data_IF_504587435046
#
_entry.id   IF_504587435046
#
_cell.length_a   1.000
_cell.length_b   1.000
_cell.length_c   1.000
_cell.angle_alpha   90.00
_cell.angle_beta   90.00
_cell.angle_gamma   90.00
#
_symmetry.space_group_name_H-M   'P 1'
#
loop_
_entity.id
_entity.type
_entity.pdbx_description
1 polymer ?
#
# COMPACT_ATOMS: atom_id res chain seq x y z
N UNK A 1 35.67 -11.25 8.22
CA UNK A 1 34.70 -11.50 9.83
C UNK A 1 33.11 -11.82 9.41
N UNK A 2 33.05 -12.90 9.62
CA UNK A 2 31.04 -13.52 9.55
C UNK A 2 30.22 -12.07 9.96
N UNK A 3 29.11 -11.81 9.60
CA UNK A 3 27.91 -10.85 9.22
C UNK A 3 27.88 -11.05 10.97
N UNK A 4 27.63 -10.36 12.31
CA UNK A 4 26.97 -10.46 13.42
C UNK A 4 25.46 -10.27 12.53
N UNK A 5 24.78 -11.50 13.12
CA UNK A 5 23.20 -11.57 12.97
C UNK A 5 22.47 -10.45 13.79
N UNK A 6 21.69 -9.56 12.92
CA UNK A 6 21.03 -8.41 13.49
C UNK A 6 20.09 -9.49 14.01
N UNK A 7 19.78 -8.66 15.50
CA UNK A 7 18.69 -8.69 16.26
C UNK A 7 16.98 -8.27 16.52
N UNK A 8 16.46 -8.78 16.70
CA UNK A 8 14.73 -8.32 16.20
C UNK A 8 14.64 -7.00 17.10
N UNK A 9 14.00 -6.18 16.65
CA UNK A 9 13.14 -5.15 17.06
C UNK A 9 12.31 -5.39 18.25
N UNK A 10 12.48 -4.60 19.22
CA UNK A 10 11.87 -4.51 20.27
C UNK A 10 10.58 -3.81 19.75
N UNK A 11 9.44 -5.38 20.86
CA UNK A 11 7.73 -4.63 20.02
C UNK A 11 7.76 -3.56 20.52
N UNK A 12 6.83 -2.72 19.60
CA UNK A 12 6.31 -1.50 19.45
C UNK A 12 5.35 -1.39 20.67
N UNK A 13 4.46 0.05 21.06
CA UNK A 13 3.40 0.35 21.42
C UNK A 13 2.22 -0.14 20.69
N UNK A 14 1.22 -0.77 20.76
CA UNK A 14 0.01 -0.27 19.56
C UNK A 14 -0.43 1.32 19.80
N UNK A 15 -0.64 2.00 18.13
CA UNK A 15 -0.39 3.25 17.73
C UNK A 15 -2.27 3.31 17.20
N UNK A 16 -2.71 4.56 17.88
CA UNK A 16 -4.38 4.65 17.17
C UNK A 16 -3.66 5.91 15.91
N UNK A 17 -3.06 5.35 15.27
CA UNK A 17 -2.11 6.18 13.88
C UNK A 17 -2.98 6.20 13.05
N UNK A 18 -3.51 6.82 12.15
CA UNK A 18 -4.38 6.60 10.70
C UNK A 18 -3.97 7.64 9.39
N UNK A 19 -3.88 6.41 8.27
CA UNK A 19 -3.57 7.23 7.13
C UNK A 19 -4.03 8.49 6.99
N UNK A 20 -2.99 9.60 6.55
CA UNK A 20 -2.84 11.32 6.37
C UNK A 20 -4.19 11.15 5.61
N UNK A 21 -5.47 12.08 6.04
CA UNK A 21 -6.40 12.46 5.28
C UNK A 21 -6.76 14.51 5.53
N UNK A 22 -6.75 14.94 4.68
CA UNK A 22 -7.18 16.36 4.34
C UNK A 22 -7.71 17.40 5.63
N UNK A 23 -8.26 16.44 6.59
CA UNK A 23 -9.06 17.28 7.79
C UNK A 23 -8.53 15.77 9.11
N UNK A 24 -8.12 14.75 8.50
CA UNK A 24 -8.00 13.75 9.68
C UNK A 24 -6.96 14.30 10.71
N UNK A 25 -6.99 13.13 12.13
CA UNK A 25 -6.31 13.48 13.29
C UNK A 25 -5.57 11.81 13.35
N UNK A 26 -4.11 12.70 14.37
CA UNK A 26 -3.74 11.01 14.71
C UNK A 26 -2.80 10.43 13.48
N UNK A 27 -2.34 12.00 12.67
CA UNK A 27 -1.23 11.09 11.41
C UNK A 27 -0.02 10.86 12.61
N UNK A 28 0.31 9.49 11.32
CA UNK A 28 1.66 8.86 11.76
C UNK A 28 2.62 9.76 12.24
N UNK A 29 3.10 9.80 13.70
CA UNK A 29 4.27 10.46 13.69
C UNK A 29 5.10 9.64 14.40
N UNK A 30 6.64 9.17 13.83
CA UNK A 30 7.63 8.22 13.93
C UNK A 30 8.82 8.16 13.97
N UNK A 31 8.84 9.81 13.74
CA UNK A 31 10.61 10.38 14.05
C UNK A 31 11.39 9.51 15.03
N UNK A 32 10.56 9.08 16.37
CA UNK A 32 11.17 8.68 17.65
C UNK A 32 10.99 7.48 17.55
N UNK A 33 10.42 7.15 16.79
CA UNK A 33 10.07 5.34 16.55
C UNK A 33 10.83 4.35 16.03
N UNK A 34 12.19 4.60 15.70
CA UNK A 34 13.03 3.90 14.41
C UNK A 34 12.80 2.71 13.43
N UNK A 35 12.28 1.90 14.55
CA UNK A 35 11.41 0.31 14.34
C UNK A 35 10.15 0.84 13.27
N UNK A 36 9.20 1.38 13.88
CA UNK A 36 8.16 1.89 13.19
C UNK A 36 8.58 2.82 12.36
N UNK A 37 9.21 3.56 12.13
CA UNK A 37 9.43 4.18 10.96
C UNK A 37 10.07 3.33 9.84
N UNK A 38 10.97 2.78 9.96
CA UNK A 38 11.57 1.60 9.30
C UNK A 38 10.47 1.04 8.39
N UNK A 39 9.57 0.21 9.41
CA UNK A 39 8.74 -0.63 8.69
C UNK A 39 7.70 -0.34 7.97
N UNK A 40 7.17 1.73 8.51
CA UNK A 40 6.70 2.09 7.65
C UNK A 40 6.71 2.92 6.15
N UNK A 41 8.56 2.68 5.80
CA UNK A 41 9.03 2.73 4.69
C UNK A 41 9.42 1.81 3.73
N UNK A 42 8.41 0.64 4.71
CA UNK A 42 8.97 -0.92 3.83
C UNK A 42 10.38 -1.08 4.07
N UNK A 43 10.87 -0.91 4.89
CA UNK A 43 12.00 -1.51 5.28
C UNK A 43 12.34 -2.73 5.84
N UNK A 44 12.98 -3.88 5.96
CA UNK A 44 12.89 -5.01 7.20
C UNK A 44 14.30 -4.28 8.06
N UNK A 45 14.88 -3.95 7.84
CA UNK A 45 16.10 -3.82 9.31
C UNK A 45 16.24 -1.77 9.29
N UNK A 46 16.04 -1.59 10.80
CA UNK A 46 16.71 -0.08 11.00
C UNK A 46 18.23 0.57 10.16
N UNK A 47 18.78 -0.23 9.97
CA UNK A 47 19.99 -0.12 9.14
C UNK A 47 19.39 0.60 7.85
N UNK A 48 19.00 0.20 7.09
CA UNK A 48 18.69 0.21 5.90
C UNK A 48 17.66 1.81 5.66
N UNK A 49 17.02 1.85 6.63
CA UNK A 49 16.36 3.28 7.51
C UNK A 49 17.31 4.19 7.43
N UNK A 50 18.85 4.04 8.11
CA UNK A 50 20.10 5.09 8.54
C UNK A 50 20.56 5.58 7.65
N UNK A 51 20.39 4.15 6.35
CA UNK A 51 21.54 4.14 5.17
C UNK A 51 20.76 5.21 4.32
N UNK A 52 19.58 5.09 4.37
CA UNK A 52 18.65 5.78 3.60
C UNK A 52 18.38 7.34 4.10
N UNK A 53 18.48 7.65 5.71
CA UNK A 53 17.72 8.36 5.79
C UNK A 53 19.42 10.13 5.82
N UNK A 54 20.70 9.16 5.28
CA UNK A 54 21.78 9.52 5.02
C UNK A 54 22.42 10.03 4.03
N UNK A 55 21.30 9.77 2.60
CA UNK A 55 21.58 9.71 1.96
C UNK A 55 21.66 10.88 0.85
N UNK A 56 21.49 10.81 -0.19
CA UNK A 56 21.47 12.31 -0.78
C UNK A 56 20.27 13.07 -1.05
N UNK A 57 19.42 12.42 -1.31
CA UNK A 57 17.63 12.53 -1.60
C UNK A 57 17.11 13.56 -0.09
N UNK A 58 17.84 13.02 1.05
CA UNK A 58 17.41 12.97 2.20
C UNK A 58 18.03 14.84 2.56
N UNK A 59 19.58 14.42 2.50
CA UNK A 59 20.01 15.69 2.65
C UNK A 59 19.87 16.62 1.90
N UNK A 60 19.64 16.49 0.87
CA UNK A 60 19.57 17.55 0.13
C UNK A 60 18.03 18.57 0.25
N UNK A 61 16.88 17.48 0.97
CA UNK A 61 15.63 18.16 0.96
C UNK A 61 15.93 18.49 2.75
N UNK A 62 16.66 18.00 3.46
CA UNK A 62 16.77 18.43 4.34
C UNK A 62 17.50 20.11 4.79
N UNK A 63 18.28 20.65 3.65
CA UNK A 63 18.43 22.25 3.68
C UNK A 63 17.60 22.73 3.26
N UNK A 64 16.64 22.69 3.13
CA UNK A 64 15.33 23.67 2.57
C UNK A 64 14.38 23.55 4.27
N UNK A 65 14.16 22.16 3.93
CA UNK A 65 13.00 22.14 5.44
C UNK A 65 13.59 22.24 6.41
N UNK A 66 14.59 21.73 7.27
CA UNK A 66 14.70 22.32 8.54
C UNK A 66 14.71 23.64 8.88
N UNK A 67 14.94 24.66 8.28
CA UNK A 67 14.92 26.01 8.74
C UNK A 67 13.72 26.48 8.74
N UNK A 68 12.61 25.73 7.33
CA UNK A 68 11.16 26.20 7.68
C UNK A 68 10.47 25.27 8.18
N UNK A 69 10.59 24.15 8.53
CA UNK A 69 10.00 23.61 9.33
C UNK A 69 9.68 23.53 10.90
N UNK A 70 10.46 24.93 11.51
CA UNK A 70 11.00 24.85 12.75
C UNK A 70 9.62 25.13 13.24
N UNK A 71 9.21 24.25 13.95
CA UNK A 71 8.22 24.24 14.80
C UNK A 71 6.86 24.46 14.31
N UNK A 72 6.57 23.53 12.64
CA UNK A 72 5.91 23.67 11.89
C UNK A 72 4.71 22.50 12.44
N UNK A 73 3.84 22.52 12.35
CA UNK A 73 2.75 21.12 12.49
C UNK A 73 2.75 20.88 10.45
N UNK A 74 2.25 19.46 10.43
CA UNK A 74 2.06 18.84 9.23
C UNK A 74 0.59 19.68 8.62
N UNK A 75 -0.12 19.78 9.15
CA UNK A 75 -1.41 20.15 8.63
C UNK A 75 -1.32 21.72 7.69
N UNK A 76 -0.29 22.44 7.86
CA UNK A 76 -0.15 23.73 7.31
C UNK A 76 0.54 23.60 6.02
N UNK A 77 1.43 22.94 5.99
CA UNK A 77 2.08 22.30 4.36
C UNK A 77 1.35 21.19 3.56
N UNK A 78 0.36 20.50 4.45
CA UNK A 78 0.09 19.31 3.73
C UNK A 78 -1.51 19.85 3.01
N UNK A 79 -2.15 20.91 3.14
CA UNK A 79 -2.90 22.01 2.99
C UNK A 79 -2.50 22.25 1.64
N UNK A 80 -1.16 22.65 1.28
CA UNK A 80 -0.63 22.78 -0.25
C UNK A 80 -0.42 21.81 -0.76
N UNK A 81 -0.50 20.95 -0.46
CA UNK A 81 -0.43 19.52 -1.36
C UNK A 81 -0.93 18.89 -1.53
N UNK A 82 -2.47 18.85 -0.58
CA UNK A 82 -4.09 18.50 -0.98
C UNK A 82 -4.77 19.23 -1.90
N UNK A 83 -4.32 20.66 -2.01
CA UNK A 83 -5.39 21.70 -2.93
C UNK A 83 -4.70 21.40 -4.34
N UNK A 84 -5.21 20.95 -5.65
CA UNK A 84 -4.61 20.75 -6.86
C UNK A 84 -4.16 22.18 -7.24
N UNK A 85 -4.96 23.12 -7.13
CA UNK A 85 -4.50 24.82 -7.61
C UNK A 85 -2.75 24.95 -6.75
N UNK A 86 -3.13 24.88 -5.48
CA UNK A 86 -1.88 24.86 -4.60
C UNK A 86 -0.25 24.32 -5.37
N UNK A 87 -0.88 22.91 -5.39
CA UNK A 87 -0.08 21.58 -5.86
C UNK A 87 0.96 21.85 -7.23
N UNK A 88 -0.22 22.58 -8.03
CA UNK A 88 0.31 22.89 -8.94
C UNK A 88 1.40 24.02 -9.29
N UNK A 89 1.16 25.47 -8.52
CA UNK A 89 1.92 25.97 -8.18
C UNK A 89 3.38 25.40 -7.59
N UNK A 90 3.50 24.88 -6.35
CA UNK A 90 4.32 24.25 -5.78
C UNK A 90 5.44 23.28 -6.89
N UNK A 91 4.86 22.98 -7.69
CA UNK A 91 5.47 21.69 -8.89
C UNK A 91 5.84 22.41 -9.61
N UNK A 92 5.10 23.34 -10.22
CA UNK A 92 5.94 25.02 -11.48
C UNK A 92 7.17 24.96 -10.67
N UNK A 93 7.27 25.67 -9.51
CA UNK A 93 8.42 26.53 -8.79
C UNK A 93 9.59 25.27 -8.70
N UNK A 94 9.12 24.11 -8.82
CA UNK A 94 9.93 22.60 -8.40
C UNK A 94 11.33 22.60 -9.17
N UNK A 95 10.95 22.87 -10.19
CA UNK A 95 11.73 22.64 -11.66
C UNK A 95 12.95 23.36 -11.96
N UNK A 96 13.11 24.96 -11.33
CA UNK A 96 13.59 26.01 -11.64
C UNK A 96 14.56 26.96 -10.84
N UNK A 97 14.38 26.84 -9.16
CA UNK A 97 14.86 27.55 -8.76
C UNK A 97 15.36 27.07 -7.28
N UNK A 98 15.71 27.71 -6.79
CA UNK A 98 15.76 27.44 -4.87
C UNK A 98 14.44 27.80 -4.08
N UNK A 99 14.01 27.41 -3.03
CA UNK A 99 12.73 27.68 -2.80
C UNK A 99 12.71 29.11 -1.76
N UNK A 100 13.49 29.29 -1.60
CA UNK A 100 13.81 30.77 -0.84
C UNK A 100 13.87 32.07 -1.53
N UNK A 101 14.42 31.61 -2.55
CA UNK A 101 14.17 32.54 -3.85
C UNK A 101 12.80 33.22 -4.45
N UNK A 102 11.78 31.74 -4.23
CA UNK A 102 10.57 31.86 -5.23
C UNK A 102 9.60 32.51 -3.84
N UNK A 103 9.96 31.90 -2.58
CA UNK A 103 8.85 32.48 -1.66
C UNK A 103 9.68 32.92 -0.37
N UNK A 104 10.16 33.95 -0.45
CA UNK A 104 11.12 35.14 0.44
C UNK A 104 10.40 35.50 1.35
N UNK A 105 11.03 35.69 2.41
CA UNK A 105 10.35 35.92 3.93
C UNK A 105 11.52 36.05 4.67
N UNK A 106 11.24 37.73 5.94
CA UNK A 106 12.13 37.93 6.44
C UNK A 106 12.04 37.95 8.14
N UNK A 107 12.61 38.12 8.81
CA UNK A 107 12.04 38.14 10.50
C UNK A 107 11.25 38.89 11.31
N UNK A 108 11.33 40.48 10.22
CA UNK A 108 10.54 41.80 10.61
C UNK A 108 9.05 41.61 9.74
N UNK A 109 8.69 40.63 8.98
CA UNK A 109 7.57 40.36 8.01
C UNK A 109 6.28 39.91 8.81
N UNK A 110 5.35 40.04 8.42
CA UNK A 110 4.07 39.51 9.31
C UNK A 110 4.34 38.05 9.43
N UNK A 111 3.96 37.62 10.65
CA UNK A 111 3.72 36.30 11.18
C UNK A 111 2.75 35.45 10.20
N UNK A 112 1.94 35.66 9.59
CA UNK A 112 1.08 34.46 8.75
C UNK A 112 1.75 34.72 7.08
N UNK A 113 2.66 35.62 6.97
CA UNK A 113 3.13 35.91 5.66
C UNK A 113 4.34 34.95 6.00
N UNK A 114 5.04 35.09 7.29
CA UNK A 114 6.40 34.01 7.37
C UNK A 114 6.00 32.81 7.54
N UNK A 115 4.60 32.52 8.21
CA UNK A 115 4.25 30.91 8.00
C UNK A 115 3.83 30.54 7.08
N UNK A 116 3.06 31.33 5.86
CA UNK A 116 2.63 31.16 4.71
C UNK A 116 3.91 30.48 3.90
N UNK A 117 4.84 31.50 3.36
CA UNK A 117 5.81 31.11 3.13
C UNK A 117 6.62 29.85 3.06
N UNK A 118 7.24 29.48 4.73
CA UNK A 118 7.94 28.50 5.36
C UNK A 118 6.94 27.19 4.61
N UNK A 119 5.03 27.80 4.87
CA UNK A 119 4.99 26.18 4.34
C UNK A 119 4.86 25.72 2.95
N UNK A 120 5.12 26.60 2.56
CA UNK A 120 5.34 26.76 0.59
C UNK A 120 6.58 26.14 0.71
N UNK A 121 7.67 26.46 1.58
CA UNK A 121 8.87 26.14 0.79
C UNK A 121 9.03 24.58 1.48
N UNK A 122 8.16 23.65 2.75
CA UNK A 122 8.14 22.44 2.74
C UNK A 122 7.34 22.09 1.89
N UNK A 123 6.10 22.59 1.65
CA UNK A 123 5.58 21.59 0.76
C UNK A 123 6.35 21.16 -0.80
N UNK A 124 7.08 22.63 -1.39
CA UNK A 124 8.10 21.88 -2.15
C UNK A 124 9.27 21.06 -1.96
N UNK A 125 9.69 21.23 -1.08
CA UNK A 125 10.13 20.22 0.10
C UNK A 125 10.48 18.55 -0.66
N UNK A 126 9.31 18.24 0.57
CA UNK A 126 8.70 17.32 0.27
C UNK A 126 8.33 16.42 -1.25
N UNK A 127 7.92 17.73 -1.80
CA UNK A 127 7.29 17.14 -3.62
C UNK A 127 8.84 16.92 -4.52
N UNK A 128 10.15 17.46 -3.89
CA UNK A 128 11.51 17.57 -4.74
C UNK A 128 11.84 15.83 -3.95
N UNK A 129 11.48 16.17 -2.75
CA UNK A 129 12.10 14.58 -2.46
C UNK A 129 12.18 13.72 -3.04
N UNK A 130 10.32 13.37 -3.46
CA UNK A 130 9.40 12.45 -3.64
C UNK A 130 9.99 12.33 -4.88
N UNK A 131 10.01 13.34 -5.73
CA UNK A 131 11.11 13.22 -7.46
C UNK A 131 12.73 12.67 -7.59
N UNK A 132 13.32 13.17 -6.23
CA UNK A 132 14.14 12.91 -5.94
C UNK A 132 15.11 11.47 -5.76
N UNK A 133 13.87 10.62 -5.20
CA UNK A 133 13.65 9.41 -4.15
C UNK A 133 13.17 8.30 -5.72
N UNK A 134 12.41 9.00 -6.58
CA UNK A 134 12.25 8.31 -7.76
C UNK A 134 13.50 8.04 -8.78
N UNK A 135 14.40 9.61 -8.48
CA UNK A 135 15.78 9.73 -9.71
C UNK A 135 16.86 8.55 -8.76
N UNK A 136 16.90 8.30 -7.43
CA UNK A 136 17.36 7.78 -6.84
C UNK A 136 17.55 6.07 -6.44
N UNK A 137 16.10 5.65 -7.02
CA UNK A 137 15.84 4.29 -7.18
C UNK A 137 16.22 3.81 -8.26
N UNK A 138 16.29 4.92 -9.75
CA UNK A 138 17.10 4.33 -11.38
C UNK A 138 18.54 4.92 -11.43
N UNK A 139 18.70 5.34 -10.43
CA UNK A 139 20.49 5.58 -10.40
C UNK A 139 21.09 4.42 -9.91
N UNK A 140 22.30 4.30 -11.11
CA UNK A 140 23.81 3.45 -10.38
C UNK A 140 23.91 3.67 -8.84
N UNK A 141 24.71 2.46 -8.53
CA UNK A 141 25.43 2.29 -7.54
C UNK A 141 26.32 3.77 -6.74
N UNK A 142 27.19 3.44 -8.00
CA UNK A 142 28.57 4.55 -8.25
C UNK A 142 27.92 6.08 -8.33
N UNK A 143 27.20 6.53 -8.98
CA UNK A 143 26.27 7.96 -9.11
C UNK A 143 25.59 8.28 -7.74
N UNK A 144 24.89 7.20 -7.18
CA UNK A 144 24.12 7.46 -5.77
C UNK A 144 24.80 7.45 -4.86
N UNK A 145 26.47 6.83 -5.08
CA UNK A 145 27.75 7.03 -3.81
C UNK A 145 28.20 8.42 -3.98
N UNK A 146 28.45 9.04 -5.66
CA UNK A 146 29.11 10.08 -5.29
C UNK A 146 28.13 11.57 -5.16
N UNK A 147 27.07 11.21 -5.23
CA UNK A 147 25.96 12.38 -5.06
C UNK A 147 25.80 12.41 -3.44
N UNK A 148 25.97 11.22 -2.80
CA UNK A 148 25.67 11.18 -1.19
C UNK A 148 26.63 11.47 -0.67
N UNK A 149 28.29 11.29 -1.19
CA UNK A 149 29.40 11.88 -0.50
C UNK A 149 29.59 13.91 -0.63
N UNK A 150 28.77 13.81 -2.00
CA UNK A 150 28.67 15.55 -2.19
C UNK A 150 27.57 16.15 -1.58
N UNK A 151 26.70 15.21 -1.07
CA UNK A 151 25.72 15.84 -0.32
C UNK A 151 25.94 15.67 1.36
N UNK A 152 26.60 14.91 1.25
CA UNK A 152 27.40 14.80 3.33
C UNK A 152 28.06 15.54 3.46
N UNK A 153 29.07 16.27 2.61
CA UNK A 153 30.07 17.26 2.51
C UNK A 153 29.58 18.58 2.85
N UNK A 154 28.63 18.82 2.08
CA UNK A 154 27.82 20.09 2.05
C UNK A 154 27.17 20.14 3.33
N UNK A 155 26.52 18.93 3.61
CA UNK A 155 25.15 18.76 5.35
C UNK A 155 26.50 19.22 6.42
N UNK A 156 28.28 18.73 6.38
CA UNK A 156 28.77 19.00 7.21
C UNK A 156 29.04 20.52 6.99
N UNK A 157 29.46 21.27 5.92
CA UNK A 157 29.75 22.86 6.27
C UNK A 157 28.10 23.80 6.81
N UNK A 158 27.46 22.81 6.65
CA UNK A 158 26.28 23.83 6.65
C UNK A 158 25.64 23.53 8.51
N UNK A 159 26.54 22.51 8.67
CA UNK A 159 25.85 22.54 10.44
C UNK A 159 27.75 22.39 11.03
N UNK A 160 28.46 22.88 10.40
CA UNK A 160 30.01 23.09 11.56
C UNK A 160 29.51 24.35 12.47
N UNK A 161 28.82 25.03 12.13
CA UNK A 161 28.75 26.52 13.05
C UNK A 161 27.42 25.86 14.01
N UNK A 162 26.68 24.91 13.55
CA UNK A 162 25.25 24.49 14.36
C UNK A 162 25.77 24.61 16.37
N UNK A 163 25.41 25.66 16.92
CA UNK A 163 26.16 25.90 18.19
C UNK A 163 26.06 24.88 19.38
N UNK A 164 26.03 23.42 19.15
CA UNK A 164 25.45 22.28 20.03
C UNK A 164 26.92 21.70 20.33
N UNK A 165 28.14 22.23 19.75
CA UNK A 165 28.95 21.68 20.62
C UNK A 165 29.51 20.19 20.05
N UNK A 166 29.16 19.99 19.15
CA UNK A 166 29.21 18.54 18.62
C UNK A 166 29.56 18.35 17.53
N UNK A 167 30.90 17.57 17.20
CA UNK A 167 31.55 17.00 16.13
C UNK A 167 30.49 15.85 15.71
N UNK A 168 29.65 16.34 14.30
CA UNK A 168 28.86 15.19 13.02
C UNK A 168 29.95 14.52 12.51
N UNK A 169 29.68 13.60 12.10
CA UNK A 169 30.49 12.58 11.28
C UNK A 169 29.87 11.60 10.55
N UNK A 170 29.93 11.28 8.76
CA UNK A 170 29.11 10.09 8.42
C UNK A 170 30.39 8.88 8.47
N UNK A 171 29.91 7.79 8.49
CA UNK A 171 30.72 6.41 7.45
C UNK A 171 31.68 6.88 6.36
N UNK A 172 32.74 6.78 6.32
CA UNK A 172 33.73 6.73 5.00
C UNK A 172 33.03 6.43 3.98
N UNK A 173 32.17 4.87 4.45
CA UNK A 173 31.76 4.46 2.75
C UNK A 173 30.50 4.00 3.27
N UNK A 174 29.75 3.79 1.94
CA UNK A 174 28.52 3.27 2.28
C UNK A 174 28.12 1.89 1.07
N UNK A 175 27.94 0.73 1.67
CA UNK A 175 27.48 -0.29 1.39
C UNK A 175 26.64 -0.77 0.41
N UNK A 176 25.47 -0.09 0.56
CA UNK A 176 24.26 0.17 0.06
C UNK A 176 23.10 1.67 -0.19
N UNK A 177 22.50 1.11 -0.86
CA UNK A 177 21.26 2.57 -1.21
C UNK A 177 19.75 1.64 -1.16
N UNK A 178 19.53 1.89 -0.01
CA UNK A 178 18.05 0.91 -0.09
C UNK A 178 17.28 2.04 -0.38
N UNK A 179 15.90 2.26 -0.83
CA UNK A 179 14.96 2.99 -1.30
C UNK A 179 13.71 2.85 -0.16
N UNK A 180 13.22 3.71 -0.04
CA UNK A 180 11.71 3.19 0.53
C UNK A 180 10.22 3.07 -0.16
N UNK A 181 9.62 2.11 0.21
CA UNK A 181 8.17 2.55 -0.17
C UNK A 181 7.34 3.74 0.08
N UNK A 182 7.43 4.33 -0.61
CA UNK A 182 6.69 5.53 -0.10
C UNK A 182 5.01 5.85 -0.35
N UNK A 183 4.65 4.57 -1.31
CA UNK A 183 3.06 4.21 -1.33
C UNK A 183 3.02 5.64 -2.66
N UNK A 184 1.45 5.65 -2.57
CA UNK A 184 0.22 5.15 -1.48
C UNK A 184 0.00 4.44 -1.70
N UNK A 185 -0.14 3.53 -0.95
CA UNK A 185 -0.60 1.72 -0.36
C UNK A 185 -2.23 1.97 -0.53
N UNK A 186 -2.74 2.03 -1.95
CA UNK A 186 -4.17 2.46 -2.00
C UNK A 186 -5.26 1.25 -2.01
N UNK A 187 -4.34 0.09 -1.71
CA UNK A 187 -5.00 -1.17 -1.46
C UNK A 187 -5.30 -1.00 0.08
N UNK A 188 -4.63 -0.51 0.98
CA UNK A 188 -4.48 -0.34 2.13
C UNK A 188 -5.38 1.50 2.32
N UNK A 189 -5.98 2.00 1.89
CA UNK A 189 -6.68 3.00 2.33
C UNK A 189 -5.90 4.24 1.92
N UNK A 190 -4.79 3.87 1.63
CA UNK A 190 -3.96 5.68 1.92
C UNK A 190 -4.03 6.33 0.02
N UNK A 191 -3.70 7.79 0.80
CA UNK A 191 -4.05 8.86 -0.66
C UNK A 191 -2.82 9.22 -0.94
N UNK A 192 -2.38 10.14 -1.70
CA UNK A 192 -1.26 10.87 -2.22
C UNK A 192 -0.44 11.36 -0.99
N UNK A 193 -1.57 11.65 -0.09
CA UNK A 193 -0.84 12.46 0.96
C UNK A 193 0.66 11.67 1.94
N UNK A 194 0.01 10.30 1.77
CA UNK A 194 1.00 9.63 2.74
C UNK A 194 2.29 9.69 2.17
N UNK A 195 2.67 9.69 0.54
CA UNK A 195 3.53 9.90 -0.04
C UNK A 195 4.87 10.94 0.46
N UNK A 196 4.31 12.23 1.23
CA UNK A 196 4.83 13.39 1.49
C UNK A 196 4.88 13.45 3.31
N UNK A 197 3.82 12.52 3.68
CA UNK A 197 3.82 12.13 5.03
C UNK A 197 5.13 11.03 5.45
N UNK A 198 5.33 10.24 4.55
CA UNK A 198 6.54 9.32 4.72
C UNK A 198 8.11 10.14 4.53
N UNK A 199 8.00 11.17 3.48
CA UNK A 199 9.19 12.26 3.55
C UNK A 199 9.51 12.87 4.26
N UNK A 200 8.39 13.46 5.27
CA UNK A 200 8.12 14.06 6.42
C UNK A 200 8.46 13.12 8.01
N UNK A 201 8.28 12.33 7.64
CA UNK A 201 8.97 11.60 8.97
C UNK A 201 10.34 11.05 8.66
N UNK A 202 10.82 10.94 7.54
CA UNK A 202 12.48 10.45 7.46
C UNK A 202 13.49 11.82 7.87
N UNK A 203 12.71 13.42 7.29
CA UNK A 203 13.14 14.75 7.68
C UNK A 203 12.81 15.01 9.14
N UNK A 204 12.50 14.53 9.98
CA UNK A 204 11.63 14.57 11.15
C UNK A 204 13.17 13.34 11.82
N UNK A 205 13.38 12.40 11.61
CA UNK A 205 14.55 11.49 12.37
C UNK A 205 15.74 11.47 11.80
N UNK A 206 16.05 12.26 10.93
CA UNK A 206 17.07 13.04 10.40
C UNK A 206 17.35 14.40 11.66
N UNK A 207 16.50 15.01 11.87
CA UNK A 207 16.47 15.91 12.45
C UNK A 207 16.70 15.64 13.68
N UNK A 208 15.73 14.91 14.44
CA UNK A 208 16.03 13.88 15.33
C UNK A 208 17.49 13.58 16.06
N UNK A 209 17.99 13.25 15.18
CA UNK A 209 19.81 13.16 15.48
C UNK A 209 20.54 14.18 15.83
N UNK A 210 20.00 15.41 15.84
CA UNK A 210 21.11 16.32 16.42
C UNK A 210 20.69 16.31 18.07
N UNK A 211 19.71 15.94 18.66
CA UNK A 211 18.89 15.57 19.86
C UNK A 211 19.89 14.32 20.50
N UNK A 212 20.78 14.53 22.12
CA UNK A 212 21.28 13.94 22.83
C UNK A 212 21.88 12.30 22.78
N UNK A 213 22.67 13.04 21.96
CA UNK A 213 24.24 11.43 21.27
C UNK A 213 23.38 10.83 20.10
N UNK A 214 21.91 11.21 19.30
CA UNK A 214 21.38 10.11 18.77
C UNK A 214 22.31 9.92 17.51
N UNK A 215 22.97 11.12 17.45
CA UNK A 215 23.53 11.03 15.96
C UNK A 215 24.57 9.99 15.51
N UNK A 216 25.54 9.68 17.02
CA UNK A 216 26.66 9.10 17.15
C UNK A 216 25.96 7.19 17.44
N UNK A 217 24.09 7.58 17.49
CA UNK A 217 24.28 5.77 17.86
C UNK A 217 23.54 5.58 16.54
N UNK A 218 23.41 6.42 15.69
CA UNK A 218 22.78 6.38 14.02
C UNK A 218 23.64 6.13 13.12
N UNK A 219 24.53 7.34 12.98
CA UNK A 219 24.85 8.00 11.77
C UNK A 219 26.25 7.80 11.88
N UNK A 220 27.16 8.07 13.27
CA UNK A 220 28.61 8.46 13.26
C UNK A 220 29.77 7.85 12.02
N UNK A 221 29.16 6.39 12.09
CA UNK A 221 30.17 4.94 11.62
C UNK A 221 29.58 3.98 11.37
N UNK A 222 30.30 3.17 10.33
CA UNK A 222 29.61 1.99 9.85
C UNK A 222 29.04 0.95 10.64
N UNK A 223 29.89 0.49 12.02
CA UNK A 223 29.82 -0.19 13.29
C UNK A 223 28.15 0.06 13.59
N UNK A 224 27.86 1.33 14.08
CA UNK A 224 26.75 2.07 14.56
C UNK A 224 25.47 1.63 13.05
N UNK A 225 25.63 2.32 12.18
CA UNK A 225 25.27 1.91 11.30
C UNK A 225 24.35 0.51 11.18
N UNK A 226 25.37 -0.48 10.63
CA UNK A 226 25.22 -1.88 10.72
C UNK A 226 24.94 -2.67 11.94
N UNK A 227 24.85 -2.03 13.17
CA UNK A 227 24.33 -2.70 14.40
C UNK A 227 22.54 -2.33 14.34
N UNK A 228 21.63 -2.31 13.26
CA UNK A 228 20.28 -1.71 13.33
C UNK A 228 19.66 -3.35 13.41
N UNK A 229 18.28 -3.61 13.70
CA UNK A 229 17.92 -4.11 14.30
C UNK A 229 16.84 -4.85 13.14
N UNK A 230 16.52 -6.12 13.17
CA UNK A 230 15.16 -6.95 12.47
C UNK A 230 13.98 -6.14 12.55
N UNK A 231 13.56 -5.90 11.39
CA UNK A 231 12.18 -5.23 11.41
C UNK A 231 10.97 -6.74 11.07
N UNK A 232 9.56 -6.65 11.35
CA UNK A 232 8.72 -6.87 11.12
C UNK A 232 7.18 -6.77 11.13
N UNK A 233 6.70 -6.92 10.05
CA UNK A 233 5.31 -6.19 9.94
C UNK A 233 4.37 -6.15 10.85
N UNK A 234 4.39 -6.55 12.34
CA UNK A 234 4.06 -6.00 13.26
C UNK A 234 4.61 -4.51 13.98
N UNK A 235 5.38 -4.19 13.52
CA UNK A 235 6.14 -2.92 13.46
C UNK A 235 5.81 -1.12 12.44
N UNK A 236 5.01 -1.60 11.42
CA UNK A 236 3.77 -0.78 10.77
C UNK A 236 2.94 -0.70 11.17
N UNK A 237 2.01 0.69 10.91
CA UNK A 237 1.00 1.03 11.34
C UNK A 237 -0.28 0.30 11.14
N UNK A 238 -1.11 -0.30 12.20
CA UNK A 238 -1.67 -1.09 11.97
C UNK A 238 -3.21 -1.27 10.28
N UNK A 239 -2.75 -0.17 9.60
CA UNK A 239 -3.34 -0.27 8.13
C UNK A 239 -2.21 -0.48 7.53
N UNK A 240 -1.05 -0.67 7.80
CA UNK A 240 -0.26 -0.97 6.90
C UNK A 240 0.22 -2.93 7.04
N UNK A 241 -0.09 -3.00 8.26
CA UNK A 241 0.09 -4.26 8.59
C UNK A 241 -0.59 -5.05 7.87
N UNK A 242 -0.03 -6.27 7.18
CA UNK A 242 -0.31 -7.55 6.78
C UNK A 242 -1.71 -8.47 7.64
N UNK A 243 -2.75 -7.90 7.92
CA UNK A 243 -3.64 -8.57 8.92
C UNK A 243 -3.22 -10.39 8.28
N UNK A 244 -2.10 -11.26 8.87
CA UNK A 244 -1.71 -12.15 9.04
C UNK A 244 -3.26 -12.71 9.69
N UNK A 245 -3.64 -13.66 8.17
CA UNK A 245 -5.11 -13.65 8.85
C UNK A 245 -5.38 -14.56 9.67
N UNK A 246 -6.50 -13.70 10.78
CA UNK A 246 -6.26 -14.14 11.52
C UNK A 246 -7.47 -15.62 11.71
N UNK A 247 -7.10 -16.47 11.35
CA UNK A 247 -7.88 -17.32 10.34
C UNK A 247 -7.67 -16.75 8.74
N UNK A 248 -6.94 -17.86 8.33
CA UNK A 248 -7.16 -18.25 7.14
C UNK A 248 -8.24 -19.23 7.61
N UNK A 249 -9.28 -18.91 6.42
CA UNK A 249 -10.61 -20.20 6.39
C UNK A 249 -9.68 -21.81 6.62
N UNK A 250 -9.64 -22.22 7.00
CA UNK A 250 -8.87 -23.98 6.94
C UNK A 250 -9.48 -24.22 5.58
N UNK A 251 -8.15 -24.64 4.91
CA UNK A 251 -8.21 -24.79 3.31
C UNK A 251 -8.80 -25.89 3.05
N UNK A 252 -9.15 -26.81 4.49
CA UNK A 252 -10.27 -27.84 4.15
C UNK A 252 -11.65 -27.44 3.69
N UNK A 253 -12.21 -26.07 3.41
CA UNK A 253 -13.72 -25.99 3.22
C UNK A 253 -13.27 -24.99 1.59
N UNK A 254 -12.96 -25.12 0.62
CA UNK A 254 -12.85 -24.38 -0.27
C UNK A 254 -14.59 -24.15 -0.86
N UNK A 255 -15.38 -23.15 -1.35
CA UNK A 255 -16.80 -22.97 -1.16
C UNK A 255 -16.46 -23.12 -2.93
N UNK A 256 -17.16 -24.03 -3.45
CA UNK A 256 -17.92 -24.69 -4.81
C UNK A 256 -19.07 -23.59 -4.94
N UNK A 257 -19.11 -22.78 -5.87
CA UNK A 257 -20.28 -21.98 -6.33
C UNK A 257 -20.83 -22.57 -7.81
N UNK A 258 -21.75 -22.89 -7.61
CA UNK A 258 -22.69 -22.94 -9.14
C UNK A 258 -23.29 -21.63 -9.53
N UNK A 259 -23.36 -21.43 -10.47
CA UNK A 259 -23.81 -20.38 -11.16
C UNK A 259 -25.02 -20.31 -12.32
N UNK A 260 -26.15 -20.15 -12.52
CA UNK A 260 -27.11 -20.37 -12.79
C UNK A 260 -27.84 -18.87 -13.36
N UNK A 261 -27.47 -18.52 -14.73
CA UNK A 261 -28.14 -17.47 -15.16
C UNK A 261 -29.85 -18.01 -15.62
N UNK A 262 -30.47 -17.19 -14.89
CA UNK A 262 -31.90 -17.40 -14.95
C UNK A 262 -32.37 -16.13 -15.95
N UNK A 263 -32.93 -16.67 -17.46
CA UNK A 263 -33.53 -16.12 -18.51
C UNK A 263 -34.84 -16.83 -18.95
N UNK A 264 -35.43 -16.29 -18.57
CA UNK A 264 -36.82 -16.65 -18.80
C UNK A 264 -38.03 -15.94 -18.54
N UNK A 265 -39.19 -16.50 -19.00
CA UNK A 265 -40.24 -15.14 -18.99
C UNK A 265 -40.58 -14.57 -17.89
N UNK A 266 -40.44 -15.01 -16.91
CA UNK A 266 -40.71 -14.65 -15.26
C UNK A 266 -40.05 -13.64 -14.85
N UNK A 267 -38.71 -13.49 -16.17
CA UNK A 267 -38.04 -12.41 -15.38
C UNK A 267 -38.09 -11.27 -15.80
N UNK A 268 -37.84 -10.24 -15.18
CA UNK A 268 -38.21 -8.48 -15.28
C UNK A 268 -37.08 -8.33 -16.87
N UNK A 269 -37.94 -7.60 -17.54
CA UNK A 269 -37.02 -7.20 -18.90
C UNK A 269 -36.67 -8.31 -19.42
N UNK A 270 -36.86 -9.87 -19.81
CA UNK A 270 -36.94 -10.77 -20.72
C UNK A 270 -36.71 -10.70 -22.08
N UNK A 271 -37.90 -9.98 -22.74
CA UNK A 271 -38.02 -9.42 -24.04
C UNK A 271 -36.58 -9.12 -24.70
N UNK A 272 -36.27 -7.51 -23.85
CA UNK A 272 -35.42 -6.80 -23.71
C UNK A 272 -34.03 -7.38 -23.71
N UNK A 273 -33.70 -8.09 -22.68
CA UNK A 273 -32.60 -9.07 -22.76
C UNK A 273 -32.49 -9.98 -22.99
N UNK A 274 -33.58 -10.59 -24.05
CA UNK A 274 -33.45 -11.78 -25.38
C UNK A 274 -32.53 -10.93 -26.81
N UNK A 275 -33.46 -9.90 -26.91
CA UNK A 275 -33.08 -8.80 -27.65
C UNK A 275 -31.53 -8.78 -28.23
N UNK A 276 -30.84 -8.70 -26.42
CA UNK A 276 -29.53 -7.98 -26.49
C UNK A 276 -28.47 -9.31 -26.63
N UNK A 277 -29.08 -10.47 -26.30
CA UNK A 277 -28.74 -11.26 -26.65
C UNK A 277 -28.41 -11.94 -28.16
N UNK A 278 -29.65 -11.90 -28.72
CA UNK A 278 -29.52 -11.94 -30.31
C UNK A 278 -29.27 -11.19 -30.93
N UNK A 279 -28.53 -9.72 -30.66
CA UNK A 279 -27.66 -8.68 -31.27
C UNK A 279 -26.27 -8.96 -31.07
N UNK A 280 -26.13 -9.18 -29.92
CA UNK A 280 -25.04 -9.90 -29.24
C UNK A 280 -24.11 -10.96 -30.30
N UNK A 281 -25.15 -12.06 -30.62
CA UNK A 281 -24.89 -13.31 -31.42
C UNK A 281 -24.73 -12.70 -32.98
N UNK A 282 -25.26 -11.47 -33.56
CA UNK A 282 -25.72 -10.74 -34.32
C UNK A 282 -23.75 -10.45 -34.93
N UNK A 283 -23.15 -9.87 -33.91
CA UNK A 283 -22.13 -9.31 -33.62
C UNK A 283 -21.08 -10.78 -33.36
N UNK A 284 -21.82 -11.63 -33.33
CA UNK A 284 -20.77 -12.10 -33.56
C UNK A 284 -19.52 -12.94 -32.03
N UNK A 285 -20.73 -12.32 -30.53
CA UNK A 285 -20.28 -12.55 -29.35
C UNK A 285 -20.69 -13.50 -29.00
N UNK A 286 -19.71 -14.28 -28.13
CA UNK A 286 -20.36 -15.28 -27.32
C UNK A 286 -20.86 -15.50 -26.15
N UNK A 287 -22.27 -16.56 -26.43
CA UNK A 287 -22.85 -15.85 -25.26
C UNK A 287 -22.79 -17.49 -24.29
N UNK A 288 -22.55 -16.99 -22.95
CA UNK A 288 -21.93 -18.47 -21.85
C UNK A 288 -23.16 -18.75 -22.28
N UNK A 289 -22.70 -20.41 -21.08
CA UNK A 289 -23.85 -21.19 -21.08
C UNK A 289 -24.84 -20.86 -19.53
N UNK A 290 -26.17 -21.34 -19.77
CA UNK A 290 -26.88 -20.87 -18.49
C UNK A 290 -26.95 -21.55 -17.51
N UNK A 291 -25.51 -22.10 -17.20
CA UNK A 291 -25.46 -22.76 -16.09
C UNK A 291 -23.83 -23.34 -16.04
N UNK A 292 -22.66 -22.83 -15.15
CA UNK A 292 -21.31 -23.71 -14.98
C UNK A 292 -20.97 -23.57 -13.38
N UNK A 293 -19.65 -23.93 -13.19
CA UNK A 293 -18.83 -23.50 -12.09
C UNK A 293 -18.41 -22.94 -11.74
N UNK A 294 -18.68 -21.64 -10.92
CA UNK A 294 -17.68 -20.21 -10.83
C UNK A 294 -16.33 -20.21 -10.64
N UNK A 295 -15.16 -20.25 -11.55
CA UNK A 295 -13.96 -20.91 -10.94
C UNK A 295 -13.10 -20.38 -9.43
N UNK A 296 -13.82 -19.48 -8.73
CA UNK A 296 -13.48 -18.86 -8.27
C UNK A 296 -14.11 -19.23 -6.77
N UNK A 297 -13.51 -19.24 -5.94
CA UNK A 297 -14.28 -18.80 -4.37
C UNK A 297 -14.23 -17.64 -3.94
N UNK A 298 -15.70 -18.03 -3.29
CA UNK A 298 -16.14 -16.14 -3.20
C UNK A 298 -15.44 -15.71 -1.94
N UNK A 299 -14.81 -16.31 -1.27
CA UNK A 299 -14.23 -15.80 0.46
C UNK A 299 -12.80 -15.09 -0.20
N UNK A 300 -12.44 -15.60 -1.54
CA UNK A 300 -10.89 -14.69 -1.75
C UNK A 300 -11.20 -13.18 -2.55
N UNK A 301 -12.47 -12.61 -2.56
CA UNK A 301 -12.57 -11.29 -2.99
C UNK A 301 -12.91 -10.38 -1.39
N UNK A 302 -11.89 -9.31 -1.87
CA UNK A 302 -11.94 -8.40 -0.29
C UNK A 302 -12.71 -7.95 -0.26
N UNK A 303 -13.90 -7.42 -1.97
CA UNK A 303 -15.02 -6.56 -1.67
C UNK A 303 -15.98 -7.08 -2.20
N UNK A 304 -17.34 -6.99 -2.40
CA UNK A 304 -18.70 -7.24 -2.89
C UNK A 304 -18.61 -6.84 -4.50
N UNK A 305 -17.56 -5.84 -4.81
CA UNK A 305 -17.60 -5.13 -6.05
C UNK A 305 -16.94 -6.06 -7.31
N UNK A 306 -15.31 -6.34 -6.79
CA UNK A 306 -15.03 -7.47 -7.13
C UNK A 306 -15.62 -9.05 -7.40
N UNK A 307 -16.27 -9.48 -6.04
CA UNK A 307 -17.39 -10.56 -6.62
C UNK A 307 -18.21 -10.69 -7.72
N UNK A 308 -18.96 -9.32 -7.88
CA UNK A 308 -19.69 -8.74 -8.86
C UNK A 308 -18.94 -8.59 -10.25
N UNK A 309 -18.10 -8.09 -10.08
CA UNK A 309 -17.34 -7.64 -11.52
C UNK A 309 -16.42 -9.33 -11.78
N UNK A 310 -16.18 -10.14 -11.43
CA UNK A 310 -15.85 -11.39 -11.57
C UNK A 310 -17.12 -12.11 -12.21
N UNK A 311 -18.02 -12.19 -11.76
CA UNK A 311 -19.20 -12.61 -12.21
C UNK A 311 -19.80 -11.49 -13.77
N UNK A 312 -19.83 -10.47 -13.53
CA UNK A 312 -19.94 -9.94 -14.97
C UNK A 312 -18.82 -10.42 -16.34
N UNK A 313 -17.75 -10.42 -15.84
CA UNK A 313 -16.81 -11.21 -16.72
C UNK A 313 -16.93 -12.75 -17.08
N UNK A 314 -17.11 -13.48 -16.43
CA UNK A 314 -17.74 -14.83 -16.79
C UNK A 314 -19.02 -14.77 -17.45
N UNK A 315 -19.85 -13.93 -17.29
CA UNK A 315 -21.34 -13.54 -17.81
C UNK A 315 -20.89 -13.14 -19.02
N UNK A 316 -19.94 -12.56 -19.29
CA UNK A 316 -19.64 -11.65 -20.71
C UNK A 316 -20.15 -10.27 -21.15
N UNK A 317 -20.87 -9.59 -19.91
CA UNK A 317 -22.04 -9.29 -19.48
C UNK A 317 -21.79 -7.78 -20.21
N UNK A 318 -20.67 -7.12 -20.04
CA UNK A 318 -19.95 -5.79 -21.46
C UNK A 318 -20.43 -6.28 -23.04
N UNK A 319 -19.95 -7.26 -23.09
CA UNK A 319 -20.13 -7.89 -24.58
C UNK A 319 -21.07 -8.31 -25.13
N UNK A 320 -22.44 -8.75 -24.44
CA UNK A 320 -23.76 -9.09 -24.61
C UNK A 320 -24.20 -7.73 -24.33
N UNK A 321 -24.45 -6.63 -23.48
CA UNK A 321 -24.87 -5.15 -23.44
C UNK A 321 -25.58 -5.77 -22.49
N UNK A 322 -25.67 -6.12 -21.20
CA UNK A 322 -26.17 -6.40 -20.19
C UNK A 322 -25.23 -6.19 -19.20
N UNK A 323 -26.05 -6.03 -17.60
CA UNK A 323 -25.66 -5.69 -16.48
C UNK A 323 -26.31 -6.55 -15.58
N UNK A 324 -25.97 -6.79 -13.99
CA UNK A 324 -26.50 -7.50 -13.00
C UNK A 324 -27.71 -7.05 -12.65
N UNK A 325 -29.29 -7.56 -12.50
CA UNK A 325 -30.25 -6.89 -12.32
C UNK A 325 -30.11 -7.08 -10.86
N UNK A 326 -30.00 -9.11 -10.37
CA UNK A 326 -29.81 -8.99 -9.05
C UNK A 326 -29.10 -10.55 -9.28
N UNK A 327 -28.79 -11.43 -8.02
CA UNK A 327 -27.77 -12.19 -7.42
C UNK A 327 -28.32 -13.11 -5.98
N UNK A 328 -29.12 -13.85 -6.37
CA UNK A 328 -29.57 -15.24 -4.86
C UNK A 328 -28.85 -15.51 -5.00
N UNK A 329 -28.04 -15.75 -3.71
CA UNK A 329 -27.34 -17.27 -2.88
C UNK A 329 -28.34 -18.00 -2.56
N UNK A 330 -28.44 -19.82 -3.05
CA UNK A 330 -29.28 -20.66 -2.44
C UNK A 330 -28.09 -21.67 -1.69
N UNK A 331 -28.62 -21.84 -0.59
CA UNK A 331 -27.74 -23.08 0.28
C UNK A 331 -28.49 -24.23 0.70
N UNK A 332 -28.11 -25.31 0.46
CA UNK A 332 -28.70 -26.54 1.38
C UNK A 332 -27.99 -27.09 2.46
N UNK A 333 -28.94 -27.16 3.80
CA UNK A 333 -28.20 -27.53 4.79
C UNK A 333 -28.49 -28.69 5.05
N UNK A 334 -27.50 -29.72 4.66
CA UNK A 334 -27.18 -31.15 4.54
C UNK A 334 -28.32 -31.95 6.07
N UNK A 335 -27.99 -30.98 7.46
CA UNK A 335 -28.29 -31.37 8.77
C UNK A 335 -29.57 -30.97 8.94
N UNK A 336 -30.53 -30.33 8.52
CA UNK A 336 -31.58 -29.44 8.92
C UNK A 336 -32.59 -29.61 7.60
N UNK A 337 -32.81 -29.98 6.46
CA UNK A 337 -32.77 -30.31 5.47
C UNK A 337 -33.96 -29.21 5.08
N UNK A 338 -32.92 -27.88 5.30
CA UNK A 338 -33.77 -26.42 5.20
C UNK A 338 -32.99 -25.65 3.95
N UNK A 339 -34.11 -25.13 3.13
CA UNK A 339 -33.72 -23.64 2.57
C UNK A 339 -33.12 -22.72 2.75
N UNK A 340 -31.98 -22.36 2.56
CA UNK A 340 -31.45 -20.96 3.07
C UNK A 340 -30.98 -19.95 1.64
N UNK A 341 -31.14 -18.46 1.60
CA UNK A 341 -30.93 -17.54 0.62
C UNK A 341 -30.40 -16.53 1.13
N UNK A 342 -29.54 -15.84 0.65
CA UNK A 342 -29.39 -14.93 1.33
C UNK A 342 -29.03 -13.57 -0.52
N UNK A 343 -29.38 -11.99 -0.51
CA UNK A 343 -28.81 -11.03 -1.55
C UNK A 343 -27.68 -10.83 -1.84
N UNK A 344 -27.25 -11.21 -2.84
CA UNK A 344 -25.72 -10.99 -3.22
C UNK A 344 -25.95 -9.37 -3.36
N UNK A 345 -26.74 -8.56 -4.53
CA UNK A 345 -26.72 -8.11 -5.07
C UNK A 345 -26.70 -6.37 -4.26
N UNK A 346 -27.91 -6.64 -2.70
CA UNK A 346 -28.02 -5.33 -2.18
C UNK A 346 -27.16 -5.94 -0.50
N UNK A 347 -27.07 -7.05 -0.14
CA UNK A 347 -26.54 -7.07 0.86
C UNK A 347 -24.97 -6.92 1.35
N UNK A 348 -25.05 -6.38 2.39
CA UNK A 348 -23.47 -5.86 2.76
C UNK A 348 -22.50 -7.12 2.46
N UNK A 349 -21.31 -7.26 2.31
CA UNK A 349 -20.56 -8.55 2.03
C UNK A 349 -20.16 -8.94 3.37
N UNK A 350 -19.57 -8.20 4.54
CA UNK A 350 -19.38 -9.00 5.62
C UNK A 350 -20.62 -9.61 6.16
N UNK A 351 -22.08 -9.47 6.27
CA UNK A 351 -23.02 -10.20 6.54
C UNK A 351 -22.80 -11.74 5.35
N UNK A 352 -22.53 -11.71 3.97
CA UNK A 352 -22.63 -12.49 2.57
C UNK A 352 -21.51 -13.72 3.16
N UNK A 353 -20.33 -13.16 3.59
CA UNK A 353 -18.93 -13.63 4.14
C UNK A 353 -19.85 -14.82 4.71
N UNK A 354 -20.33 -14.48 6.17
CA UNK A 354 -20.49 -15.15 7.13
C UNK A 354 -21.36 -15.91 6.74
N UNK A 355 -22.33 -15.77 5.61
CA UNK A 355 -23.52 -16.61 4.93
C UNK A 355 -22.88 -17.96 4.45
N UNK A 356 -21.72 -17.84 3.83
CA UNK A 356 -20.47 -18.79 2.94
C UNK A 356 -19.74 -19.34 3.69
N UNK A 357 -19.54 -18.66 5.11
CA UNK A 357 -18.56 -19.14 6.13
C UNK A 357 -19.43 -19.95 7.11
N UNK A 358 -20.30 -20.18 7.18
CA UNK A 358 -21.45 -20.98 8.18
C UNK A 358 -21.46 -22.79 7.87
N UNK A 359 -20.81 -23.37 8.70
CA UNK A 359 -20.24 -24.61 8.87
C UNK A 359 -21.69 -25.18 8.07
N UNK A 360 -22.50 -25.11 8.27
CA UNK A 360 -24.03 -25.53 8.37
C UNK A 360 -24.49 -25.54 6.59
N UNK A 361 -24.01 -25.00 5.73
CA UNK A 361 -24.17 -24.39 4.32
C UNK A 361 -23.12 -25.51 3.57
N UNK A 362 -23.62 -25.76 2.95
CA UNK A 362 -22.76 -26.69 1.66
C UNK A 362 -23.98 -26.11 0.31
N UNK A 363 -23.35 -26.60 -0.77
CA UNK A 363 -24.11 -27.16 -2.00
C UNK A 363 -24.69 -25.52 -2.74
N UNK A 364 -23.55 -24.22 -2.84
CA UNK A 364 -24.32 -23.30 -3.08
C UNK A 364 -24.47 -22.91 -4.44
N UNK A 365 -25.43 -22.08 -5.19
CA UNK A 365 -25.72 -21.76 -6.09
C UNK A 365 -26.50 -20.33 -6.75
N UNK A 366 -25.89 -19.72 -7.38
CA UNK A 366 -25.82 -18.55 -7.31
C UNK A 366 -27.31 -18.52 -8.56
N UNK A 367 -28.22 -17.88 -8.44
CA UNK A 367 -29.08 -17.38 -9.09
C UNK A 367 -28.69 -16.12 -9.56
N UNK A 368 -28.66 -16.07 -11.21
CA UNK A 368 -28.40 -14.80 -11.73
C UNK A 368 -29.51 -14.24 -12.26
N UNK A 369 -30.25 -12.37 -12.15
CA UNK A 369 -30.82 -12.21 -13.33
C UNK A 369 -29.87 -10.98 -13.93
N UNK A 370 -29.94 -10.96 -15.41
CA UNK A 370 -29.22 -9.82 -16.27
C UNK A 370 -30.62 -8.91 -16.85
N UNK A 371 -29.82 -7.45 -16.81
CA UNK A 371 -30.70 -6.68 -17.82
C UNK A 371 -29.85 -5.77 -18.51
N UNK A 372 -30.62 -5.20 -19.74
CA UNK A 372 -29.90 -4.51 -20.85
C UNK A 372 -29.49 -3.14 -20.33
N UNK A 373 -28.48 -2.91 -21.00
CA UNK A 373 -27.90 -1.49 -20.86
C UNK A 373 -27.58 -1.04 -22.35
N UNK A 374 -27.27 0.29 -22.30
CA UNK A 374 -26.50 0.81 -23.73
C UNK A 374 -25.53 1.05 -23.78
N UNK A 375 -24.72 -0.30 -24.74
CA UNK A 375 -23.52 0.03 -25.27
C UNK A 375 -22.49 0.89 -25.28
N UNK A 376 -23.66 1.65 -26.36
CA UNK A 376 -22.99 2.96 -27.11
C UNK A 376 -22.62 4.29 -26.20
N UNK A 377 -22.81 4.23 -24.78
CA UNK A 377 -22.78 5.01 -23.92
C UNK A 377 -21.16 5.12 -23.56
N UNK A 378 -20.68 5.92 -24.07
CA UNK A 378 -19.05 5.93 -23.39
C UNK A 378 -18.76 6.19 -22.03
N UNK A 379 -19.60 6.47 -21.47
CA UNK A 379 -19.79 7.17 -20.26
C UNK A 379 -19.98 5.86 -19.02
N UNK A 380 -20.62 4.88 -19.32
CA UNK A 380 -21.32 3.98 -18.58
C UNK A 380 -20.37 3.08 -19.02
N UNK A 381 -19.82 2.20 -17.95
CA UNK A 381 -19.20 1.30 -17.14
C UNK A 381 -19.95 0.30 -16.12
N UNK A 382 -20.13 -0.61 -16.48
CA UNK A 382 -20.40 -1.91 -15.33
C UNK A 382 -19.68 -2.45 -14.52
N UNK A 383 -18.48 -2.30 -14.50
CA UNK A 383 -17.67 -2.47 -13.48
C UNK A 383 -17.15 -1.46 -12.04
N UNK A 384 -17.83 -1.92 -11.05
CA UNK A 384 -18.20 -1.05 -9.78
C UNK A 384 -16.66 -1.11 -9.20
N UNK A 385 -15.55 -1.95 -9.27
CA UNK A 385 -14.52 -1.66 -9.05
C UNK A 385 -13.33 -1.34 -9.61
N UNK A 386 -12.79 0.24 -9.57
CA UNK A 386 -11.76 0.26 -10.80
C UNK A 386 -10.28 -0.06 -10.31
N UNK A 387 -10.02 -1.28 -9.84
CA UNK A 387 -9.13 -2.11 -9.60
C UNK A 387 -8.48 -2.86 -10.70
N UNK A 388 -7.27 -3.24 -11.10
CA UNK A 388 -6.80 -4.28 -11.93
C UNK A 388 -8.06 -5.44 -11.54
N UNK A 389 -8.43 -6.21 -12.39
CA UNK A 389 -8.63 -7.58 -12.06
C UNK A 389 -8.38 -8.53 -11.07
N UNK A 390 -7.95 -9.77 -10.63
CA UNK A 390 -7.65 -10.68 -9.82
C UNK A 390 -6.97 -11.83 -10.93
N UNK A 391 -5.71 -11.36 -11.09
CA UNK A 391 -5.38 -12.59 -12.41
C UNK A 391 -5.03 -13.36 -12.17
N UNK A 392 -6.03 -14.47 -13.03
CA UNK A 392 -6.22 -16.00 -12.55
C UNK A 392 -4.85 -16.81 -12.51
N UNK A 393 -3.72 -16.44 -13.00
CA UNK A 393 -1.99 -17.21 -12.98
C UNK A 393 -1.60 -16.89 -11.69
N UNK A 394 -1.93 -15.81 -11.10
CA UNK A 394 -1.33 -15.41 -9.61
C UNK A 394 -2.03 -16.34 -8.65
N UNK A 395 -3.15 -16.74 -8.76
CA UNK A 395 -3.84 -17.49 -7.68
C UNK A 395 -3.79 -19.25 -7.90
N UNK A 396 -3.63 -19.74 -9.01
CA UNK A 396 -3.40 -21.13 -9.28
C UNK A 396 -2.39 -21.25 -8.78
N UNK A 397 -0.92 -20.47 -9.14
CA UNK A 397 0.29 -20.71 -9.15
C UNK A 397 0.88 -20.62 -7.67
N UNK A 398 -0.07 -20.73 -6.47
CA UNK A 398 0.77 -21.19 -5.30
C UNK A 398 0.63 -22.64 -5.58
N UNK A 399 1.60 -23.40 -5.54
CA UNK A 399 1.33 -25.03 -5.17
C UNK A 399 2.32 -25.17 -3.36
N UNK A 400 1.35 -25.89 -2.90
CA UNK A 400 1.38 -26.38 -1.50
C UNK A 400 3.11 -27.33 -1.78
N UNK A 401 4.26 -26.63 -1.53
CA UNK A 401 5.49 -27.69 -1.08
C UNK A 401 5.51 -27.23 0.13
N UNK A 402 4.74 -28.15 0.99
CA UNK A 402 5.37 -28.90 2.57
C UNK A 402 6.48 -29.26 2.25
N UNK A 403 7.14 -28.68 3.08
CA UNK A 403 8.88 -29.52 3.34
C UNK A 403 8.59 -31.11 3.78
N UNK A 404 9.09 -31.75 2.86
CA UNK A 404 8.81 -32.95 3.30
C UNK A 404 10.08 -32.79 4.38
N UNK A 405 10.40 -32.85 5.67
CA UNK A 405 11.72 -33.39 5.72
C UNK A 405 11.87 -34.77 6.29
N UNK A 406 12.58 -35.13 5.65
CA UNK A 406 12.78 -36.80 5.68
C UNK A 406 13.52 -37.13 6.74
N UNK A 407 13.02 -37.37 7.84
CA UNK A 407 14.22 -37.86 9.03
C UNK A 407 14.25 -38.88 8.58
N UNK A 408 15.49 -39.35 8.13
CA UNK A 408 16.43 -40.67 8.15
C UNK A 408 17.11 -41.16 9.54
N UNK A 409 16.18 -41.95 10.21
CA UNK A 409 16.56 -42.62 11.52
C UNK A 409 17.60 -43.30 10.76
N UNK A 410 19.21 -43.01 12.21
CA UNK A 410 19.96 -44.11 11.54
C UNK A 410 19.52 -45.55 12.11
N UNK A 411 19.90 -46.77 11.48
CA UNK A 411 19.76 -47.92 11.90
C UNK A 411 21.09 -48.05 12.52
N UNK A 412 21.44 -48.49 13.63
CA UNK A 412 22.16 -49.18 14.28
C UNK A 412 22.60 -51.09 14.10
N UNK A 413 23.12 -50.94 14.09
CA UNK A 413 23.30 -52.49 13.80
C UNK A 413 23.60 -53.57 12.80
N UNK A 414 24.65 -54.25 12.55
CA UNK A 414 25.13 -55.54 12.53
C UNK A 414 25.67 -56.17 11.20
N UNK A 415 26.81 -56.83 11.15
CA UNK A 415 27.22 -58.07 10.50
C UNK A 415 28.24 -58.50 9.79
N UNK A 416 29.45 -58.41 9.90
CA UNK A 416 30.51 -59.31 9.28
C UNK A 416 30.75 -59.61 7.93
N UNK A 417 31.74 -59.08 7.36
CA UNK A 417 33.04 -59.68 7.19
C UNK A 417 34.24 -59.13 7.04
#
# INVERSE_FOLDING_TARGET
MAPKLLKPARPTKATNFQPVEPNGKNWAKLEDHEAQLAAYLGFHNTSDLREFAISWPTLLAERYFAPAAQKMTKVGAFGFLFDPGSRSEILAAAVDSSPELVWTWKSGDPPNHQATQKRKIVAWTLCNMVLNIKQYKDTSFAENLSRTQIEQAEFLKRHVSNKLGRTISFPETMDNFPCPELGPLTDKGENELETYNRCWEVLRYLGSGFHKGNWNRRFANMEVMKSGRIVNDSHAPSWMQTVAPTGLPDPSRSIELEIIWVHNENVAMYHETALAIEQARRRQVAVPGSQFIFPWDPLVFPKVQQFRDNIRRCLNCQALGLDLQSIRVHCYDEDEDSHQQADAFTQDWSKLKAFFENPHHSNFVLAICLEPFDIDDPMFSIYEDGSVPIDPLLYLATPNSETIVERETPDEQSGEN
#
